data_IF_136452970696
#
_entry.id   IF_136452970696
#
_cell.length_a   1.000
_cell.length_b   1.000
_cell.length_c   1.000
_cell.angle_alpha   90.00
_cell.angle_beta   90.00
_cell.angle_gamma   90.00
#
_symmetry.space_group_name_H-M   'P 1'
#
loop_
_entity.id
_entity.type
_entity.pdbx_description
1 polymer ?
#
# COMPACT_ATOMS: atom_id res chain seq x y z
N UNK A 1 43.66 -26.14 -39.09
CA UNK A 1 42.10 -26.16 -38.43
C UNK A 1 41.02 -24.71 -38.91
N UNK A 2 41.48 -24.00 -39.98
CA UNK A 2 40.10 -24.12 -40.47
C UNK A 2 38.94 -23.52 -39.69
N UNK A 3 39.14 -21.73 -39.95
CA UNK A 3 38.97 -21.27 -41.42
C UNK A 3 37.33 -21.40 -41.62
N UNK A 4 36.65 -20.01 -41.48
CA UNK A 4 35.48 -19.36 -42.56
C UNK A 4 34.75 -20.89 -43.08
N UNK A 5 33.22 -19.82 -43.50
CA UNK A 5 33.21 -19.53 -44.82
C UNK A 5 31.14 -19.20 -44.23
N UNK A 6 30.89 -18.04 -43.94
CA UNK A 6 28.72 -17.97 -44.52
C UNK A 6 28.68 -16.75 -45.11
N UNK A 7 28.06 -17.46 -46.53
CA UNK A 7 27.57 -16.72 -47.62
C UNK A 7 26.33 -17.40 -48.52
N UNK A 8 25.59 -16.35 -48.21
CA UNK A 8 24.24 -16.35 -49.12
C UNK A 8 23.56 -17.73 -49.82
N UNK A 9 21.97 -17.77 -49.63
CA UNK A 9 21.11 -17.49 -50.72
C UNK A 9 19.78 -18.08 -50.20
N UNK A 10 18.64 -17.14 -50.76
CA UNK A 10 18.55 -16.28 -51.78
C UNK A 10 17.28 -15.62 -51.75
N UNK A 11 17.10 -14.78 -52.46
CA UNK A 11 15.25 -14.19 -52.91
C UNK A 11 14.72 -15.50 -53.89
N UNK A 12 13.59 -15.49 -54.15
CA UNK A 12 13.10 -16.24 -54.90
C UNK A 12 11.46 -15.74 -55.17
N UNK A 13 10.34 -14.45 -55.59
CA UNK A 13 9.19 -14.42 -56.32
C UNK A 13 7.38 -14.87 -55.46
N UNK A 14 7.23 -13.74 -55.91
CA UNK A 14 5.68 -14.09 -56.29
C UNK A 14 4.75 -15.01 -56.85
N UNK A 15 3.57 -15.34 -56.47
CA UNK A 15 2.81 -15.80 -57.02
C UNK A 15 1.46 -16.80 -56.77
N UNK A 16 0.53 -15.75 -57.59
CA UNK A 16 -0.94 -15.47 -57.06
C UNK A 16 -1.74 -15.99 -56.21
N UNK A 17 -2.71 -14.73 -55.90
CA UNK A 17 -4.31 -15.01 -55.86
C UNK A 17 -5.35 -16.07 -56.23
N UNK A 18 -6.12 -16.69 -55.80
CA UNK A 18 -7.52 -16.92 -56.10
C UNK A 18 -8.28 -17.19 -54.78
N UNK A 19 -9.87 -17.28 -54.52
CA UNK A 19 -10.56 -17.23 -53.31
C UNK A 19 -10.98 -18.33 -53.14
N UNK A 20 -11.33 -18.32 -51.88
CA UNK A 20 -12.63 -19.53 -51.56
C UNK A 20 -13.64 -18.79 -50.85
N UNK A 21 -15.06 -19.02 -51.34
CA UNK A 21 -16.44 -18.91 -50.75
C UNK A 21 -16.78 -19.47 -49.26
N UNK A 22 -17.41 -19.24 -48.32
CA UNK A 22 -18.53 -19.85 -47.62
C UNK A 22 -18.43 -20.59 -46.25
N UNK A 23 -18.62 -19.72 -45.06
CA UNK A 23 -19.20 -20.44 -44.08
C UNK A 23 -19.79 -19.79 -42.91
N UNK A 24 -21.37 -20.05 -42.83
CA UNK A 24 -21.86 -19.39 -42.01
C UNK A 24 -21.42 -19.01 -40.63
N UNK A 25 -21.95 -18.38 -39.78
CA UNK A 25 -21.43 -17.89 -38.45
C UNK A 25 -23.11 -19.42 -37.39
N UNK A 26 -22.30 -20.02 -36.62
CA UNK A 26 -23.03 -20.65 -36.08
C UNK A 26 -23.28 -19.66 -34.64
N UNK A 27 -24.29 -19.48 -34.47
CA UNK A 27 -24.94 -19.06 -33.27
C UNK A 27 -24.79 -20.09 -31.76
N UNK A 28 -23.49 -19.93 -31.15
CA UNK A 28 -23.36 -20.91 -29.79
C UNK A 28 -24.03 -20.18 -28.65
N UNK A 29 -24.94 -20.37 -27.82
CA UNK A 29 -25.75 -19.57 -26.77
C UNK A 29 -24.61 -19.36 -25.84
N UNK A 30 -24.06 -18.56 -25.56
CA UNK A 30 -22.83 -18.43 -24.32
C UNK A 30 -23.84 -18.41 -23.14
N UNK A 31 -23.16 -19.31 -21.87
CA UNK A 31 -23.92 -19.89 -20.54
C UNK A 31 -24.31 -18.43 -19.94
N UNK A 32 -25.13 -18.66 -19.42
CA UNK A 32 -25.69 -17.44 -18.25
C UNK A 32 -24.62 -16.93 -17.08
N UNK A 33 -23.21 -16.21 -17.03
CA UNK A 33 -22.51 -16.08 -15.97
C UNK A 33 -23.12 -15.38 -15.10
N UNK A 34 -23.06 -16.36 -13.75
CA UNK A 34 -23.42 -16.43 -12.74
C UNK A 34 -23.04 -14.60 -12.26
N UNK A 35 -23.52 -13.44 -11.67
CA UNK A 35 -23.46 -12.27 -10.88
C UNK A 35 -22.43 -12.68 -9.90
N UNK A 36 -20.81 -11.63 -10.01
CA UNK A 36 -19.73 -12.26 -8.90
C UNK A 36 -20.78 -11.38 -7.77
N UNK A 37 -20.79 -11.40 -6.84
CA UNK A 37 -20.92 -10.98 -5.52
C UNK A 37 -20.99 -9.02 -5.54
N UNK A 38 -22.00 -9.01 -4.58
CA UNK A 38 -22.38 -7.52 -4.55
C UNK A 38 -21.13 -7.33 -3.29
N UNK A 39 -20.96 -5.79 -3.36
CA UNK A 39 -20.04 -4.87 -2.07
C UNK A 39 -20.48 -3.50 -2.24
N UNK A 40 -20.36 -2.90 -1.32
CA UNK A 40 -21.04 -1.74 -0.77
C UNK A 40 -20.34 -1.48 -0.24
N UNK A 41 -19.90 0.23 -0.30
CA UNK A 41 -18.71 0.77 0.79
C UNK A 41 -18.89 0.65 2.08
N UNK A 42 -17.59 0.16 2.48
CA UNK A 42 -17.47 0.19 4.14
C UNK A 42 -15.93 0.93 4.59
N UNK A 43 -15.74 2.21 4.49
CA UNK A 43 -15.20 2.57 5.42
C UNK A 43 -15.31 2.19 7.03
N UNK A 44 -14.15 1.00 6.83
CA UNK A 44 -14.37 0.72 8.50
C UNK A 44 -13.75 1.57 9.47
N UNK A 45 -14.56 2.74 9.62
CA UNK A 45 -14.21 3.43 10.92
C UNK A 45 -13.97 2.80 12.58
N UNK A 46 -12.64 2.12 12.13
CA UNK A 46 -12.53 1.35 13.52
C UNK A 46 -11.92 2.06 14.84
N UNK A 47 -13.16 2.15 16.10
CA UNK A 47 -13.39 3.14 16.92
C UNK A 47 -12.88 2.33 18.24
N UNK A 48 -11.62 1.68 19.18
CA UNK A 48 -11.44 0.78 20.02
C UNK A 48 -13.22 0.79 21.06
N UNK A 49 -13.64 0.24 21.60
CA UNK A 49 -14.46 0.11 22.25
C UNK A 49 -13.84 0.61 23.64
N UNK A 50 -14.69 1.55 24.46
CA UNK A 50 -14.35 1.77 25.77
C UNK A 50 -14.42 0.57 26.88
N UNK A 51 -13.61 0.33 27.50
CA UNK A 51 -13.40 -0.47 28.63
C UNK A 51 -14.99 -0.30 29.95
N UNK A 52 -15.71 -1.65 29.95
CA UNK A 52 -16.82 -1.25 30.96
C UNK A 52 -16.62 -0.22 32.00
N UNK A 53 -17.36 0.46 31.76
CA UNK A 53 -17.58 1.34 33.01
C UNK A 53 -18.10 1.07 34.92
N UNK A 54 -16.75 1.41 35.10
CA UNK A 54 -16.93 1.10 36.78
C UNK A 54 -16.20 2.33 37.55
N UNK A 55 -16.18 3.23 37.56
CA UNK A 55 -16.35 4.31 38.52
C UNK A 55 -16.43 5.76 38.33
N UNK A 56 -17.81 6.27 38.88
CA UNK A 56 -17.90 7.83 38.62
C UNK A 56 -16.43 9.22 39.20
N UNK A 57 -16.08 9.23 37.56
CA UNK A 57 -15.20 10.52 37.71
C UNK A 57 -15.41 11.10 36.18
N UNK A 58 -15.78 12.74 36.23
CA UNK A 58 -15.45 13.36 35.47
C UNK A 58 -15.67 13.04 33.52
N UNK A 59 -16.04 13.47 32.84
CA UNK A 59 -16.02 12.99 31.42
C UNK A 59 -14.81 13.84 30.68
N UNK A 60 -13.53 13.09 30.54
CA UNK A 60 -12.18 13.29 29.91
C UNK A 60 -12.88 13.20 28.47
N UNK A 61 -12.79 14.37 28.02
CA UNK A 61 -13.23 13.77 26.59
C UNK A 61 -12.52 12.68 25.62
N UNK A 62 -13.12 12.00 25.60
CA UNK A 62 -12.47 10.45 25.11
C UNK A 62 -12.03 10.82 23.41
N UNK A 63 -10.64 11.10 22.94
CA UNK A 63 -9.89 11.40 22.10
C UNK A 63 -10.43 10.25 20.91
N UNK A 64 -11.17 10.05 20.36
CA UNK A 64 -11.88 8.55 19.51
C UNK A 64 -10.02 9.02 18.29
N UNK A 65 -9.79 7.67 18.35
CA UNK A 65 -8.48 7.38 17.54
C UNK A 65 -8.69 6.31 16.40
N UNK A 66 -9.73 7.76 15.23
CA UNK A 66 -9.67 7.16 13.72
C UNK A 66 -9.02 6.43 13.65
N UNK A 67 -8.70 4.93 12.81
CA UNK A 67 -8.27 4.11 12.10
C UNK A 67 -8.79 4.23 11.17
N UNK A 68 -7.71 4.12 9.99
CA UNK A 68 -7.94 4.22 8.55
C UNK A 68 -7.22 2.85 7.51
N UNK A 69 -8.44 1.85 7.01
CA UNK A 69 -7.53 0.89 6.29
C UNK A 69 -7.57 1.74 4.87
N UNK A 70 -6.53 1.38 3.77
CA UNK A 70 -6.93 1.57 2.66
C UNK A 70 -6.55 0.43 2.03
N UNK A 71 -7.50 0.37 1.01
CA UNK A 71 -7.64 -0.87 0.49
C UNK A 71 -8.51 -1.02 -1.22
N UNK A 72 -7.98 -1.84 -2.24
CA UNK A 72 -8.35 -1.48 -3.58
C UNK A 72 -9.64 -0.99 -3.44
N UNK A 73 -10.91 -1.46 -2.90
CA UNK A 73 -12.31 -1.21 -3.23
C UNK A 73 -12.42 0.09 -2.57
N UNK A 74 -11.42 1.00 -2.20
CA UNK A 74 -11.52 2.26 -1.79
C UNK A 74 -11.77 3.41 -2.85
N UNK A 75 -11.02 2.99 -4.02
CA UNK A 75 -10.72 3.49 -5.97
C UNK A 75 -12.14 3.69 -6.31
N UNK A 76 -13.69 2.72 -5.89
CA UNK A 76 -14.32 2.73 -6.63
C UNK A 76 -15.51 2.98 -6.12
N UNK A 77 -16.11 4.11 -6.17
CA UNK A 77 -17.84 4.55 -5.72
C UNK A 77 -18.68 3.80 -6.43
N UNK A 78 -19.87 2.64 -6.06
CA UNK A 78 -20.29 2.29 -6.68
C UNK A 78 -21.79 3.55 -6.65
N UNK A 79 -21.72 4.15 -7.64
CA UNK A 79 -23.30 4.67 -7.57
C UNK A 79 -24.88 4.12 -8.07
N UNK A 80 -24.31 3.83 -8.89
CA UNK A 80 -25.23 2.45 -9.22
C UNK A 80 -24.74 1.07 -9.62
N UNK A 81 -25.64 0.05 -9.93
CA UNK A 81 -25.72 -1.10 -10.12
C UNK A 81 -24.52 -1.54 -11.07
N UNK A 82 -24.56 -1.24 -12.39
CA UNK A 82 -23.34 -1.28 -13.36
C UNK A 82 -22.12 -0.16 -13.40
N UNK A 83 -22.25 0.96 -12.69
CA UNK A 83 -21.07 2.29 -13.01
C UNK A 83 -20.69 2.09 -11.45
N UNK A 84 -19.12 1.43 -11.57
CA UNK A 84 -17.66 1.97 -10.68
C UNK A 84 -17.17 3.34 -10.91
N UNK A 85 -17.36 4.11 -9.98
CA UNK A 85 -16.80 5.67 -10.26
C UNK A 85 -15.43 5.40 -9.82
N UNK A 86 -13.96 5.46 -10.95
CA UNK A 86 -13.07 5.86 -9.90
C UNK A 86 -12.79 7.18 -9.24
N UNK A 87 -12.93 7.09 -8.11
CA UNK A 87 -12.56 8.13 -7.01
C UNK A 87 -11.12 8.50 -7.14
N UNK A 88 -11.26 9.97 -7.43
CA UNK A 88 -10.06 10.18 -7.76
C UNK A 88 -9.09 10.57 -6.46
N UNK A 89 -7.83 10.21 -7.11
CA UNK A 89 -6.80 11.01 -5.53
C UNK A 89 -7.45 12.13 -4.86
N UNK A 90 -7.68 13.21 -5.58
CA UNK A 90 -7.89 14.75 -4.86
C UNK A 90 -9.54 14.08 -3.91
N UNK A 91 -10.55 13.52 -4.30
CA UNK A 91 -11.55 13.48 -3.85
C UNK A 91 -10.98 12.63 -2.01
N UNK A 92 -10.41 11.70 -2.40
CA UNK A 92 -9.87 10.79 -1.34
C UNK A 92 -9.42 11.58 -0.13
N UNK A 93 -7.89 12.90 -0.57
CA UNK A 93 -7.78 13.87 -0.15
C UNK A 93 -8.38 14.63 0.61
N UNK A 94 -9.15 15.31 0.28
CA UNK A 94 -10.52 16.20 0.18
C UNK A 94 -11.63 15.54 1.60
N UNK A 95 -11.47 14.07 1.09
CA UNK A 95 -12.52 13.82 2.31
C UNK A 95 -11.46 13.29 3.70
N UNK A 96 -10.53 12.82 3.54
CA UNK A 96 -9.85 12.77 4.79
C UNK A 96 -9.16 14.14 5.40
N UNK A 97 -8.98 15.04 4.68
CA UNK A 97 -8.65 16.13 5.31
C UNK A 97 -9.54 16.48 6.32
N UNK A 98 -11.19 15.97 6.12
CA UNK A 98 -12.43 16.46 7.01
C UNK A 98 -12.37 16.17 7.90
N UNK A 99 -11.12 14.88 8.44
CA UNK A 99 -11.19 13.80 9.49
C UNK A 99 -10.07 13.93 10.25
N UNK A 100 -10.00 14.02 11.67
CA UNK A 100 -9.03 13.61 12.38
C UNK A 100 -8.73 11.91 12.51
N UNK A 101 -7.57 11.63 11.41
CA UNK A 101 -7.15 10.00 11.61
C UNK A 101 -5.73 10.23 12.10
N UNK A 102 -5.60 8.94 12.83
CA UNK A 102 -4.69 9.42 13.74
C UNK A 102 -3.60 8.01 13.58
N UNK A 103 -4.25 7.04 12.78
CA UNK A 103 -3.28 5.54 12.28
C UNK A 103 -3.89 5.59 10.99
N UNK A 104 -3.16 5.33 10.11
CA UNK A 104 -3.11 5.02 8.75
C UNK A 104 -2.74 3.57 8.55
N UNK A 105 -3.39 2.37 8.19
CA UNK A 105 -2.84 0.86 7.98
C UNK A 105 -3.02 1.17 6.24
N UNK A 106 -2.11 0.69 5.45
CA UNK A 106 -2.19 0.93 3.92
C UNK A 106 -1.23 -1.08 3.94
N UNK A 107 -2.06 -1.93 3.39
CA UNK A 107 -1.64 -3.07 3.37
C UNK A 107 -2.03 -3.76 2.01
N UNK A 108 -1.44 -4.45 1.22
CA UNK A 108 -1.99 -5.40 0.45
C UNK A 108 -1.58 -6.76 0.52
N UNK A 109 -2.58 -7.48 -0.22
CA UNK A 109 -2.68 -9.42 -0.28
C UNK A 109 -1.90 -9.94 -1.45
N UNK A 110 -1.41 -9.34 -2.51
CA UNK A 110 -1.07 -9.78 -3.84
C UNK A 110 -1.11 -8.85 -5.21
N UNK A 111 -0.82 -7.62 -4.97
CA UNK A 111 -1.43 -6.71 -5.97
C UNK A 111 0.02 -5.77 -6.69
N UNK A 112 0.78 -5.94 -7.57
CA UNK A 112 1.81 -5.05 -8.14
C UNK A 112 1.16 -3.73 -8.62
N UNK A 113 0.02 -3.80 -8.91
CA UNK A 113 -0.70 -2.55 -8.89
C UNK A 113 -0.34 -1.27 -7.44
N UNK A 114 -0.80 -2.18 -6.26
CA UNK A 114 -0.92 -1.34 -5.32
C UNK A 114 0.35 -0.47 -4.85
N UNK A 115 1.43 -1.40 -5.19
CA UNK A 115 2.82 -0.55 -5.12
C UNK A 115 3.05 0.33 -6.08
N UNK A 116 2.24 0.46 -7.25
CA UNK A 116 2.69 1.37 -7.76
C UNK A 116 1.77 2.89 -7.51
N UNK A 117 0.87 2.27 -7.22
CA UNK A 117 -0.46 3.38 -6.43
C UNK A 117 0.19 4.22 -4.89
N UNK A 118 0.21 3.40 -4.15
CA UNK A 118 1.36 4.06 -3.00
C UNK A 118 2.15 4.76 -3.27
N UNK A 119 3.62 3.71 -3.93
CA UNK A 119 4.70 5.46 -4.74
C UNK A 119 3.99 6.61 -5.19
N UNK A 120 2.80 6.48 -6.32
CA UNK A 120 2.59 7.68 -6.59
C UNK A 120 1.79 8.73 -5.60
N UNK A 121 0.52 8.03 -4.77
CA UNK A 121 -0.30 8.11 -4.00
C UNK A 121 0.10 9.10 -2.13
N UNK A 122 1.37 7.89 -1.91
CA UNK A 122 1.38 8.10 -0.53
C UNK A 122 1.50 9.80 0.08
N UNK A 123 2.19 10.63 -0.73
CA UNK A 123 2.74 12.06 -0.80
C UNK A 123 1.41 12.84 -0.08
N UNK A 124 0.52 12.75 -1.20
CA UNK A 124 -0.85 13.12 -1.33
C UNK A 124 -1.43 12.66 -0.15
N UNK A 125 -1.49 11.54 -0.01
CA UNK A 125 -2.93 11.04 1.42
C UNK A 125 -2.34 11.52 2.69
N UNK A 126 -0.75 11.26 2.52
CA UNK A 126 -0.22 11.88 4.24
C UNK A 126 -0.51 13.52 4.53
N UNK A 127 -0.62 13.78 3.21
CA UNK A 127 -0.70 15.35 3.55
C UNK A 127 -2.48 15.54 3.72
N UNK A 128 -2.83 15.19 3.45
CA UNK A 128 -4.43 15.21 4.05
C UNK A 128 -4.82 15.03 5.26
N UNK A 129 -3.93 13.98 6.45
CA UNK A 129 -4.22 13.89 7.22
C UNK A 129 -3.16 14.32 8.33
N UNK A 130 -3.15 15.79 8.64
CA UNK A 130 -2.31 16.46 9.50
C UNK A 130 -1.94 15.87 10.99
N UNK A 131 -3.29 14.98 11.74
CA UNK A 131 -3.58 14.70 12.92
C UNK A 131 -2.79 13.35 13.03
N UNK A 132 -2.28 12.67 11.61
CA UNK A 132 -1.47 11.14 11.78
C UNK A 132 -0.66 10.99 12.31
N UNK A 133 -0.29 9.69 13.53
CA UNK A 133 0.93 10.30 14.42
C UNK A 133 0.97 8.39 13.86
N UNK A 134 0.63 7.65 13.40
CA UNK A 134 1.10 6.13 13.19
C UNK A 134 1.03 5.41 11.84
N UNK A 135 1.61 5.24 11.14
CA UNK A 135 1.84 4.57 9.96
C UNK A 135 2.13 2.95 9.87
N UNK A 136 1.42 2.35 9.33
CA UNK A 136 1.30 0.99 8.95
C UNK A 136 1.36 0.75 7.69
N UNK A 137 2.46 -0.59 6.70
CA UNK A 137 2.75 -0.34 5.95
C UNK A 137 2.89 -1.89 6.06
N UNK A 138 2.08 -2.85 5.36
CA UNK A 138 2.13 -4.13 5.09
C UNK A 138 1.66 -4.59 4.08
N UNK A 139 3.41 -5.68 3.81
CA UNK A 139 3.55 -6.23 2.01
C UNK A 139 4.05 -5.22 1.21
N UNK A 140 4.90 -4.28 1.17
CA UNK A 140 5.15 -3.46 0.46
C UNK A 140 6.49 -3.55 0.18
N UNK A 141 7.37 -3.35 -0.96
CA UNK A 141 8.68 -2.77 -1.13
C UNK A 141 8.88 -1.12 -0.59
N UNK A 142 10.06 -0.80 0.24
CA UNK A 142 10.52 0.25 0.62
C UNK A 142 10.80 1.10 -0.59
N UNK A 143 10.49 1.33 -1.76
CA UNK A 143 11.36 1.91 -2.33
C UNK A 143 11.93 3.59 -2.26
N UNK A 144 12.42 4.79 -2.91
CA UNK A 144 12.81 5.62 -3.16
C UNK A 144 11.77 6.24 -2.84
N UNK A 145 10.19 6.37 -3.57
CA UNK A 145 9.30 6.83 -3.74
C UNK A 145 8.42 6.82 -2.64
N UNK A 146 8.13 5.68 -2.00
CA UNK A 146 7.89 5.28 -0.86
C UNK A 146 8.79 6.35 0.48
N UNK A 147 9.84 5.97 0.65
CA UNK A 147 10.68 6.72 1.63
C UNK A 147 10.75 8.21 1.31
N UNK A 148 10.79 8.98 0.17
CA UNK A 148 10.63 10.17 0.19
C UNK A 148 9.24 10.60 0.60
N UNK A 149 7.91 10.14 0.05
CA UNK A 149 6.62 10.45 0.30
C UNK A 149 6.67 10.78 2.12
N UNK A 150 7.57 9.72 3.24
CA UNK A 150 7.48 10.01 4.07
C UNK A 150 8.41 11.12 4.86
N UNK A 151 9.74 11.19 4.09
CA UNK A 151 10.80 12.62 4.18
C UNK A 151 10.44 13.85 4.12
N UNK A 152 9.43 13.85 2.96
CA UNK A 152 9.26 15.60 2.01
C UNK A 152 8.12 16.45 2.90
N UNK A 153 8.65 17.81 3.25
CA UNK A 153 7.73 18.81 3.70
C UNK A 153 6.56 18.63 2.97
N UNK A 154 5.38 18.31 3.16
CA UNK A 154 4.50 18.58 1.97
C UNK A 154 3.62 19.44 1.71
N UNK A 155 3.20 19.62 0.14
CA UNK A 155 2.80 21.08 -0.50
C UNK A 155 1.14 20.42 0.30
N UNK A 156 0.44 21.76 0.47
CA UNK A 156 -0.76 21.18 1.04
C UNK A 156 -1.75 21.61 -0.40
N UNK A 157 -2.75 20.62 -0.57
CA UNK A 157 -3.78 20.85 -1.66
C UNK A 157 -3.98 22.61 -2.57
N UNK A 158 -3.87 23.41 -1.70
CA UNK A 158 -4.02 25.21 -1.79
C UNK A 158 -3.09 25.40 -2.51
N UNK A 159 -1.93 24.93 -2.98
CA UNK A 159 -0.54 25.67 -3.49
C UNK A 159 -0.10 26.56 -2.80
N UNK A 160 -0.31 27.71 -1.71
CA UNK A 160 0.27 28.43 -1.55
C UNK A 160 0.38 28.65 0.12
N UNK A 161 0.54 27.31 0.87
CA UNK A 161 1.03 27.09 1.91
C UNK A 161 1.94 26.14 2.11
N UNK A 162 2.94 26.38 2.62
CA UNK A 162 4.01 25.71 3.19
C UNK A 162 3.04 24.69 3.96
N UNK A 163 3.10 23.25 3.75
CA UNK A 163 1.79 22.33 4.71
C UNK A 163 3.07 21.87 5.84
N UNK A 164 2.14 21.57 6.62
CA UNK A 164 2.55 21.19 8.05
C UNK A 164 3.64 20.16 8.03
N UNK A 165 4.42 19.80 8.28
CA UNK A 165 5.37 18.12 8.69
C UNK A 165 4.84 17.51 9.55
N UNK A 166 4.91 16.44 8.86
CA UNK A 166 3.51 15.68 9.13
C UNK A 166 4.25 14.87 10.15
N UNK A 167 4.27 14.60 11.33
CA UNK A 167 3.92 14.54 12.61
C UNK A 167 4.08 13.32 12.96
N UNK A 168 4.94 12.31 12.06
CA UNK A 168 4.75 10.72 12.71
C UNK A 168 5.84 10.61 14.24
N UNK A 169 5.01 9.52 14.41
CA UNK A 169 5.90 9.50 15.75
C UNK A 169 5.48 7.73 16.00
N UNK A 170 4.85 6.98 15.11
CA UNK A 170 4.58 5.30 15.21
C UNK A 170 4.73 5.00 13.65
N UNK A 171 5.94 4.46 13.18
CA UNK A 171 5.61 3.74 11.99
C UNK A 171 6.54 1.85 11.65
N UNK A 172 5.54 0.90 11.10
CA UNK A 172 4.95 0.28 11.54
C UNK A 172 5.22 -0.80 10.06
N UNK A 173 6.60 -1.14 9.95
CA UNK A 173 6.59 -2.14 8.72
C UNK A 173 6.08 -3.68 8.81
N UNK A 174 5.15 -4.03 8.29
CA UNK A 174 5.14 -5.69 8.01
C UNK A 174 5.12 -6.28 7.05
N UNK A 175 6.10 -7.27 6.50
CA UNK A 175 6.23 -8.15 5.28
C UNK A 175 6.86 -7.17 4.27
N UNK A 176 7.94 -6.08 4.90
CA UNK A 176 8.14 -5.31 3.95
C UNK A 176 9.59 -5.60 2.91
N UNK A 177 9.55 -5.26 2.15
CA UNK A 177 10.90 -5.23 1.44
C UNK A 177 11.72 -4.28 1.16
N UNK A 178 12.86 -3.96 2.46
CA UNK A 178 13.58 -3.00 2.67
C UNK A 178 14.93 -2.95 1.07
N UNK A 179 14.61 -2.36 0.83
CA UNK A 179 16.19 -2.54 -0.94
C UNK A 179 17.71 -1.65 -0.12
N UNK A 180 18.84 -2.13 -0.98
CA UNK A 180 19.79 -1.67 -0.92
C UNK A 180 20.58 -1.51 1.11
N UNK A 181 20.30 -2.80 1.53
CA UNK A 181 20.81 -3.04 2.39
C UNK A 181 20.05 -1.62 3.82
N UNK A 182 19.34 -1.37 3.37
CA UNK A 182 18.24 -0.51 4.23
C UNK A 182 18.86 1.00 3.99
N UNK A 183 19.77 1.58 3.30
CA UNK A 183 20.14 3.19 3.18
C UNK A 183 19.30 3.98 3.26
N UNK A 184 18.24 4.04 2.31
CA UNK A 184 17.28 4.86 2.37
C UNK A 184 16.48 4.99 3.50
N UNK A 185 15.98 3.55 4.19
CA UNK A 185 15.34 3.95 5.78
C UNK A 185 16.38 4.77 6.49
N UNK A 186 17.63 4.36 7.08
CA UNK A 186 18.61 4.94 7.40
C UNK A 186 18.29 6.56 7.37
N UNK A 187 18.16 6.99 5.80
CA UNK A 187 18.45 8.44 5.77
C UNK A 187 17.38 8.88 5.83
N UNK A 188 15.78 8.28 6.11
CA UNK A 188 14.12 8.52 6.22
C UNK A 188 14.32 8.89 7.94
N UNK A 189 14.72 7.91 8.45
CA UNK A 189 15.10 8.67 9.86
C UNK A 189 16.27 9.37 10.52
N UNK A 190 17.17 9.53 10.04
CA UNK A 190 18.47 10.47 9.78
C UNK A 190 17.88 11.96 9.39
N UNK A 191 16.98 12.30 8.75
CA UNK A 191 15.95 13.32 8.26
C UNK A 191 15.91 14.34 9.88
N UNK A 192 15.11 14.09 10.53
CA UNK A 192 14.62 14.53 11.79
C UNK A 192 13.38 15.29 11.37
N UNK A 193 13.08 14.95 10.12
CA UNK A 193 11.94 15.77 9.58
C UNK A 193 10.76 14.92 10.85
N UNK A 194 10.85 13.65 11.11
CA UNK A 194 9.81 13.17 11.90
C UNK A 194 10.33 12.66 13.16
N UNK A 195 9.56 13.09 14.68
CA UNK A 195 10.20 12.26 15.88
C UNK A 195 9.56 11.01 16.14
N UNK A 196 10.31 10.25 15.19
CA UNK A 196 9.95 8.66 15.34
C UNK A 196 10.21 8.17 17.17
N UNK A 197 9.23 7.92 17.57
CA UNK A 197 9.61 7.49 18.95
C UNK A 197 10.00 5.84 18.64
N UNK A 198 8.74 5.38 18.01
CA UNK A 198 8.55 4.03 17.57
C UNK A 198 8.94 3.32 16.33
N UNK A 199 9.50 2.00 16.13
CA UNK A 199 9.68 1.28 15.03
C UNK A 199 9.30 -0.14 14.50
N UNK A 200 8.25 -0.41 14.50
CA UNK A 200 7.69 -1.97 14.26
C UNK A 200 8.60 -2.16 12.77
N UNK A 201 9.91 -3.06 12.40
CA UNK A 201 10.52 -3.78 11.27
C UNK A 201 10.08 -5.56 11.21
N UNK A 202 9.24 -5.95 10.14
CA UNK A 202 9.09 -7.11 9.78
C UNK A 202 9.35 -7.28 8.53
N UNK A 203 10.09 -8.08 7.41
CA UNK A 203 10.40 -8.75 6.23
C UNK A 203 11.71 -8.95 5.97
N UNK A 204 11.79 -8.72 4.68
CA UNK A 204 13.11 -8.85 3.82
C UNK A 204 13.50 -8.11 3.73
N UNK A 205 15.34 -8.28 3.80
CA UNK A 205 16.28 -7.20 3.11
C UNK A 205 17.36 -7.98 2.02
N UNK A 206 17.65 -6.93 1.36
CA UNK A 206 18.06 -6.66 -0.09
C UNK A 206 19.65 -6.65 0.49
N UNK A 207 20.78 -7.53 0.48
CA UNK A 207 22.03 -7.66 0.64
C UNK A 207 22.87 -6.84 -0.82
N UNK A 208 23.82 -7.10 -0.82
CA UNK A 208 25.00 -6.48 -1.60
C UNK A 208 25.03 -7.53 -2.64
N UNK A 209 24.89 -8.60 -2.67
CA UNK A 209 24.15 -10.10 -3.45
C UNK A 209 23.57 -10.01 -4.15
N UNK A 210 22.41 -8.99 -4.12
CA UNK A 210 21.25 -8.68 -4.31
C UNK A 210 19.92 -10.24 -3.79
N UNK A 211 20.45 -10.74 -3.08
CA UNK A 211 19.99 -12.15 -2.40
C UNK A 211 18.83 -11.27 -1.26
N UNK A 212 17.57 -11.71 -1.10
CA UNK A 212 17.03 -11.28 -0.04
C UNK A 212 17.14 -12.26 0.91
N UNK A 213 16.83 -11.85 2.52
CA UNK A 213 16.68 -12.60 3.49
C UNK A 213 15.74 -12.17 4.11
N UNK A 214 15.40 -13.12 5.68
CA UNK A 214 14.97 -12.41 6.65
C UNK A 214 15.70 -11.29 7.35
N UNK A 215 15.23 -10.14 7.66
CA UNK A 215 15.72 -9.34 8.68
C UNK A 215 15.96 -10.05 10.01
N UNK A 216 17.41 -9.77 10.67
CA UNK A 216 17.84 -10.40 11.74
C UNK A 216 18.29 -9.48 12.35
N UNK A 217 18.04 -9.81 14.04
CA UNK A 217 18.96 -8.75 14.87
C UNK A 217 20.45 -8.35 14.52
N UNK A 218 21.39 -9.26 13.67
CA UNK A 218 22.85 -9.63 13.42
C UNK A 218 22.98 -8.48 12.35
N UNK A 219 21.85 -7.65 11.64
CA UNK A 219 21.59 -6.76 10.41
C UNK A 219 22.39 -5.73 11.14
N UNK A 220 22.95 -4.91 9.87
CA UNK A 220 24.11 -3.63 10.30
C UNK A 220 22.65 -2.55 10.60
N UNK A 221 21.86 -2.69 9.74
CA UNK A 221 20.95 -2.00 9.49
C UNK A 221 19.71 -2.02 10.54
N UNK A 222 19.71 -3.35 11.47
CA UNK A 222 19.23 -3.26 12.71
C UNK A 222 19.83 -2.91 13.96
N UNK A 223 21.19 -3.01 13.97
CA UNK A 223 22.48 -2.22 14.92
C UNK A 223 22.39 -0.75 14.89
N UNK A 224 22.12 -0.06 13.91
CA UNK A 224 22.19 0.89 13.56
C UNK A 224 20.63 1.95 13.72
N UNK A 225 19.69 1.06 13.56
CA UNK A 225 18.33 1.26 14.23
C UNK A 225 18.63 1.52 15.89
N UNK A 226 18.86 0.33 16.40
CA UNK A 226 18.68 0.10 17.63
C UNK A 226 19.63 1.19 18.20
N UNK A 227 20.53 1.79 18.14
CA UNK A 227 21.21 2.98 18.08
C UNK A 227 20.57 4.28 18.38
N UNK A 228 20.08 4.37 17.51
CA UNK A 228 19.08 5.53 16.92
C UNK A 228 17.55 5.86 17.21
N UNK A 229 16.96 4.78 17.58
CA UNK A 229 15.65 4.99 17.66
C UNK A 229 15.18 4.26 19.04
N UNK A 230 14.55 5.04 19.92
CA UNK A 230 14.41 4.54 21.13
C UNK A 230 13.21 3.26 21.33
N UNK A 231 12.32 3.06 20.70
CA UNK A 231 11.56 2.12 20.69
C UNK A 231 11.74 1.10 19.12
N UNK A 232 12.56 0.34 19.17
CA UNK A 232 11.98 -1.18 18.31
C UNK A 232 11.82 -1.89 18.30
N UNK A 233 11.17 -2.75 17.61
CA UNK A 233 10.47 -3.77 17.59
C UNK A 233 10.64 -4.44 16.08
N UNK A 234 11.74 -5.76 16.20
CA UNK A 234 11.83 -6.49 15.16
C UNK A 234 10.44 -7.59 15.31
N UNK A 235 9.54 -8.02 14.27
CA UNK A 235 8.90 -9.24 14.03
C UNK A 235 9.31 -10.53 12.94
N UNK A 236 8.76 -11.28 12.97
CA UNK A 236 9.00 -12.99 11.77
C UNK A 236 8.61 -11.77 10.76
N UNK A 237 9.70 -12.07 9.17
CA UNK A 237 9.29 -12.00 8.15
C UNK A 237 7.85 -12.41 7.57
N UNK A 238 7.15 -13.55 8.45
CA UNK A 238 6.31 -13.87 7.73
C UNK A 238 4.94 -13.09 8.18
N UNK A 239 5.33 -12.57 9.27
CA UNK A 239 3.89 -12.21 10.03
C UNK A 239 3.11 -10.39 9.85
N UNK A 240 1.91 -10.56 9.21
CA UNK A 240 1.48 -9.39 8.81
C UNK A 240 1.00 -8.50 10.13
N UNK A 241 0.23 -7.41 9.73
CA UNK A 241 -0.04 -6.42 10.50
C UNK A 241 -0.98 -6.89 11.61
N UNK A 242 -1.20 -6.51 12.94
CA UNK A 242 -1.97 -7.07 13.79
C UNK A 242 -3.56 -7.02 13.10
N UNK A 243 -4.09 -7.65 13.73
CA UNK A 243 -5.48 -8.81 13.24
C UNK A 243 -6.59 -7.75 12.50
N UNK A 244 -6.54 -5.78 12.30
CA UNK A 244 -7.47 -5.07 11.98
C UNK A 244 -7.44 -5.76 10.51
N UNK A 245 -6.34 -5.89 9.59
CA UNK A 245 -6.58 -6.35 8.59
C UNK A 245 -7.46 -7.80 7.95
N UNK A 246 -6.88 -8.66 9.07
CA UNK A 246 -7.87 -10.08 9.16
C UNK A 246 -9.52 -9.72 9.31
N UNK A 247 -9.51 -8.87 9.86
CA UNK A 247 -10.79 -8.83 10.58
C UNK A 247 -11.55 -7.98 9.46
N UNK A 248 -11.32 -7.19 9.11
CA UNK A 248 -11.58 -6.90 7.61
C UNK A 248 -11.83 -6.77 6.43
N UNK A 249 -10.70 -8.30 6.46
CA UNK A 249 -11.06 -9.10 5.24
C UNK A 249 -12.28 -10.24 5.69
N UNK A 250 -12.10 -10.42 7.13
CA UNK A 250 -13.19 -11.69 7.42
C UNK A 250 -14.70 -10.97 7.36
N UNK A 251 -14.75 -9.46 7.61
CA UNK A 251 -16.20 -8.81 6.97
C UNK A 251 -15.99 -8.66 5.57
N UNK A 252 -15.40 -8.48 4.40
CA UNK A 252 -15.18 -8.17 3.79
C UNK A 252 -15.91 -9.58 2.91
N UNK A 253 -15.12 -10.51 3.36
CA UNK A 253 -15.47 -11.76 2.89
C UNK A 253 -17.52 -12.25 3.08
N UNK A 254 -17.64 -12.39 4.69
CA UNK A 254 -19.27 -12.04 5.20
C UNK A 254 -20.23 -11.09 4.19
N UNK A 255 -19.83 -10.14 3.60
CA UNK A 255 -20.77 -9.38 2.60
C UNK A 255 -20.45 -9.45 1.57
N UNK A 256 -19.86 -10.89 0.99
CA UNK A 256 -20.00 -11.55 -0.56
C UNK A 256 -20.70 -12.41 -0.36
N UNK A 257 -21.19 -12.72 0.71
CA UNK A 257 -22.11 -14.55 0.55
C UNK A 257 -23.48 -14.29 1.01
N UNK A 258 -23.83 -12.53 0.99
CA UNK A 258 -24.99 -12.63 1.38
C UNK A 258 -25.67 -11.72 -0.09
#
# INVERSE_FOLDING_TARGET
PAEQIAEELGEVKRGKTVPILGGSPSDEPTPPQRPPPRSVFETHIWNPASPPAASSHLPSSVSHSLTLALTRYLQYIRRSHWETDQVGIEEICDFLFQFPVYKLVLGTFEWDDAQSWVEKNLGPVLGSMPTLKTLVLDSYTLSHNILQALSEPRRTHSGNQVGKVLNLKNIEFFRAKVRNGGAGLRSLLESRVHSIQRLVLGGTIEHESLAWSSIQESDEVVDWLKKNIYNICLVRADRGAPDIMRTLLELQLELWDE
#
